data_IF_792385364189
#
_entry.id   IF_792385364189
#
_cell.length_a   1.000
_cell.length_b   1.000
_cell.length_c   1.000
_cell.angle_alpha   90.00
_cell.angle_beta   90.00
_cell.angle_gamma   90.00
#
_symmetry.space_group_name_H-M   'P 1'
#
loop_
_entity.id
_entity.type
_entity.pdbx_description
1 polymer ?
#
# COMPACT_ATOMS: atom_id res chain seq x y z
N UNK A 1 -13.30 -23.06 17.00
CA UNK A 1 -13.06 -23.04 16.28
C UNK A 1 -12.06 -22.19 16.37
N UNK A 2 -11.71 -21.29 16.04
CA UNK A 2 -10.72 -21.02 15.98
C UNK A 2 -10.81 -19.79 15.69
N UNK A 3 -10.27 -19.52 15.54
CA UNK A 3 -10.67 -18.71 15.08
C UNK A 3 -9.33 -17.54 14.93
N UNK A 4 -9.40 -16.96 14.57
CA UNK A 4 -9.37 -15.93 13.66
C UNK A 4 -8.53 -14.86 14.08
N UNK A 5 -7.83 -14.71 15.21
CA UNK A 5 -7.63 -13.72 15.22
C UNK A 5 -6.11 -13.48 14.94
N UNK A 6 -5.83 -14.90 13.99
CA UNK A 6 -4.43 -14.92 12.84
C UNK A 6 -4.85 -14.39 11.80
N UNK A 7 -5.81 -13.98 11.20
CA UNK A 7 -5.71 -12.85 10.36
C UNK A 7 -5.59 -11.81 10.05
N UNK A 8 -4.47 -11.48 11.08
CA UNK A 8 -4.06 -10.17 11.61
C UNK A 8 -2.55 -9.71 10.17
N UNK A 9 -2.16 -9.08 10.19
CA UNK A 9 -1.32 -8.42 9.06
C UNK A 9 -0.78 -7.47 9.47
N UNK A 10 0.48 -7.70 8.91
CA UNK A 10 1.87 -5.87 9.59
C UNK A 10 1.59 -5.14 7.55
N UNK A 11 1.43 -4.02 7.92
CA UNK A 11 1.55 -3.04 7.26
C UNK A 11 2.59 -1.86 7.89
N UNK A 12 3.36 -1.41 6.33
CA UNK A 12 4.20 -0.34 6.38
C UNK A 12 3.62 1.01 5.64
N UNK A 13 2.95 1.83 5.84
CA UNK A 13 2.56 2.84 5.01
C UNK A 13 3.94 3.60 4.63
N UNK A 14 3.79 4.19 3.42
CA UNK A 14 4.71 5.34 2.45
C UNK A 14 4.26 6.22 2.24
N UNK A 15 4.29 7.20 2.77
CA UNK A 15 3.39 8.63 2.19
C UNK A 15 4.98 10.11 2.47
N UNK A 16 4.83 10.55 1.66
CA UNK A 16 5.24 11.93 1.88
C UNK A 16 4.88 12.70 3.01
N UNK A 17 3.59 13.38 2.55
CA UNK A 17 2.76 14.02 2.90
C UNK A 17 2.48 14.09 4.27
N UNK A 18 2.70 14.79 5.39
CA UNK A 18 2.53 14.46 7.00
C UNK A 18 1.22 14.22 6.98
N UNK A 19 0.12 14.89 6.41
CA UNK A 19 -1.01 15.03 7.18
C UNK A 19 -1.84 13.76 6.20
N UNK A 20 -1.68 13.76 5.22
CA UNK A 20 -2.09 12.47 4.91
C UNK A 20 -1.70 11.13 5.24
N UNK A 21 -0.37 11.17 5.69
CA UNK A 21 -0.06 9.82 6.54
C UNK A 21 -0.84 9.94 7.56
N UNK A 22 -0.44 10.61 8.27
CA UNK A 22 -1.67 10.60 9.78
C UNK A 22 -3.15 10.07 9.51
N UNK A 23 -3.50 10.33 8.68
CA UNK A 23 -5.03 10.44 7.96
C UNK A 23 -4.90 9.12 8.10
N UNK A 24 -4.17 8.50 7.14
CA UNK A 24 -4.14 7.06 6.52
C UNK A 24 -4.12 5.94 7.78
N UNK A 25 -3.17 6.59 8.77
CA UNK A 25 -2.85 5.40 10.15
C UNK A 25 -4.17 5.57 10.89
N UNK A 26 -4.84 6.67 10.76
CA UNK A 26 -6.22 6.66 11.54
C UNK A 26 -7.05 5.79 10.66
N UNK A 27 -7.42 5.73 9.25
CA UNK A 27 -8.09 4.64 8.78
C UNK A 27 -7.38 3.20 9.58
N UNK A 28 -6.33 3.32 9.23
CA UNK A 28 -6.07 1.83 9.68
C UNK A 28 -6.10 1.28 11.15
N UNK A 29 -6.06 2.67 11.60
CA UNK A 29 -6.38 2.12 13.56
C UNK A 29 -8.20 1.81 13.92
N UNK A 30 -8.97 2.44 13.13
CA UNK A 30 -10.33 2.86 13.50
C UNK A 30 -10.94 1.64 12.58
N UNK A 31 -10.77 1.58 11.45
CA UNK A 31 -11.59 1.13 10.49
C UNK A 31 -11.14 -0.43 9.39
N UNK A 32 -9.74 -0.78 10.48
CA UNK A 32 -9.20 -1.91 9.38
C UNK A 32 -8.51 -2.55 10.65
N UNK A 33 -9.06 -3.27 11.25
CA UNK A 33 -8.95 -3.65 13.00
C UNK A 33 -7.86 -4.95 12.58
N UNK A 34 -7.70 -5.81 11.45
CA UNK A 34 -7.22 -6.74 11.42
C UNK A 34 -5.33 -6.71 11.11
N UNK A 35 -5.59 -4.96 10.37
CA UNK A 35 -3.94 -4.86 10.29
C UNK A 35 -3.01 -4.09 11.18
N UNK A 36 -2.39 -4.20 11.55
CA UNK A 36 -0.96 -3.56 12.56
C UNK A 36 -0.30 -2.83 11.45
N UNK A 37 -0.32 -1.48 11.92
CA UNK A 37 0.54 -0.58 11.25
C UNK A 37 2.08 -0.93 11.98
N UNK A 38 3.10 -1.16 11.44
CA UNK A 38 4.58 -1.17 12.02
C UNK A 38 5.34 -0.33 11.97
N UNK A 39 5.43 0.26 11.22
CA UNK A 39 6.01 1.35 10.49
C UNK A 39 5.88 2.56 9.70
N UNK A 40 6.06 3.80 9.50
CA UNK A 40 5.63 4.76 8.37
C UNK A 40 6.61 5.37 8.08
N UNK A 41 6.79 5.73 6.79
CA UNK A 41 7.85 6.57 6.27
C UNK A 41 7.60 7.20 4.90
N UNK A 42 8.05 8.32 4.94
CA UNK A 42 8.07 9.71 4.72
C UNK A 42 8.84 9.80 3.20
N UNK A 43 10.09 9.00 2.93
CA UNK A 43 11.31 8.95 2.32
C UNK A 43 11.28 7.06 2.06
N UNK A 44 12.15 7.06 0.67
CA UNK A 44 12.10 5.93 0.51
C UNK A 44 13.55 5.73 1.09
N UNK A 45 14.40 5.92 1.88
CA UNK A 45 15.78 5.82 2.71
C UNK A 45 14.61 5.14 4.08
N UNK A 46 13.94 6.10 4.55
CA UNK A 46 13.23 5.72 5.43
C UNK A 46 12.70 4.57 5.63
N UNK A 47 11.97 4.01 4.57
CA UNK A 47 10.98 2.68 3.76
C UNK A 47 12.07 1.54 3.91
N UNK A 48 13.26 2.02 3.09
CA UNK A 48 14.38 0.89 3.19
C UNK A 48 14.86 0.77 4.59
N UNK A 49 14.89 1.70 5.61
CA UNK A 49 16.01 1.47 7.10
C UNK A 49 14.46 0.72 7.43
N UNK A 50 13.24 0.77 7.14
CA UNK A 50 11.97 -0.03 8.01
C UNK A 50 12.34 -1.45 7.99
N UNK A 51 13.01 -1.83 6.52
CA UNK A 51 12.45 -2.78 5.96
C UNK A 51 13.76 -4.00 6.51
N UNK A 52 14.64 -3.35 7.23
CA UNK A 52 15.42 -4.15 8.09
C UNK A 52 15.31 -4.27 9.42
N UNK A 53 14.29 -4.04 10.14
CA UNK A 53 13.87 -4.14 11.07
C UNK A 53 13.27 -5.20 11.13
N UNK A 54 12.13 -5.20 10.45
CA UNK A 54 10.75 -6.12 10.66
C UNK A 54 9.96 -6.06 8.65
N UNK A 55 9.78 -7.15 8.53
CA UNK A 55 9.03 -7.13 7.40
C UNK A 55 7.45 -7.26 6.99
N UNK A 56 6.96 -5.81 6.58
CA UNK A 56 5.42 -5.86 6.77
C UNK A 56 5.30 -7.39 5.89
N UNK A 57 3.33 -7.69 5.88
CA UNK A 57 2.92 -8.26 4.87
C UNK A 57 2.44 -7.33 3.76
N UNK A 58 2.04 -6.19 3.50
CA UNK A 58 1.58 -5.08 2.78
C UNK A 58 2.40 -3.83 3.12
N UNK A 59 2.74 -3.29 1.84
CA UNK A 59 3.24 -2.00 2.05
C UNK A 59 2.25 -1.35 0.91
N UNK A 60 1.66 -0.32 1.94
CA UNK A 60 0.79 0.86 1.44
C UNK A 60 1.72 1.70 0.73
N UNK A 61 1.81 2.23 -0.73
CA UNK A 61 2.01 3.36 -0.96
C UNK A 61 2.12 4.41 -1.74
N UNK A 62 2.34 5.51 -1.77
CA UNK A 62 2.06 6.33 -2.35
C UNK A 62 2.79 6.91 -3.92
N UNK A 63 2.41 6.86 -4.86
CA UNK A 63 2.99 6.91 -6.31
C UNK A 63 3.84 7.82 -6.37
N UNK A 64 3.56 9.32 -5.84
CA UNK A 64 3.52 10.58 -6.00
C UNK A 64 5.22 10.75 -5.11
N UNK A 65 5.72 9.96 -4.17
CA UNK A 65 6.53 10.00 -2.90
C UNK A 65 7.76 10.79 -3.82
N UNK A 66 7.96 11.98 -2.58
CA UNK A 66 8.63 12.55 -3.22
C UNK A 66 8.92 13.84 -4.44
N UNK A 67 7.62 13.79 -4.92
CA UNK A 67 7.49 14.72 -5.81
C UNK A 67 7.39 13.54 -7.20
N UNK A 68 7.95 12.95 -7.18
CA UNK A 68 8.97 12.44 -8.67
C UNK A 68 7.41 11.10 -8.85
N UNK A 69 7.62 10.57 -10.01
CA UNK A 69 7.20 10.03 -10.82
C UNK A 69 7.30 8.19 -11.04
N UNK A 70 8.68 8.42 -10.45
CA UNK A 70 9.31 7.22 -10.77
C UNK A 70 9.60 6.11 -9.71
N UNK A 71 10.17 6.72 -8.39
CA UNK A 71 10.43 6.27 -7.12
C UNK A 71 9.43 5.15 -6.48
N UNK A 72 8.06 5.92 -6.41
CA UNK A 72 7.22 4.72 -6.42
C UNK A 72 6.97 3.56 -6.80
N UNK A 73 7.00 3.09 -8.32
CA UNK A 73 7.08 2.17 -9.39
C UNK A 73 8.44 1.71 -9.43
N UNK A 74 9.74 2.10 -8.87
CA UNK A 74 10.42 1.79 -8.84
C UNK A 74 10.85 0.76 -7.33
N UNK A 75 10.40 1.52 -6.44
CA UNK A 75 10.22 0.93 -4.71
C UNK A 75 9.34 -0.69 -4.70
N UNK A 76 8.03 -0.47 -6.14
CA UNK A 76 7.20 -1.75 -6.26
C UNK A 76 7.81 -2.80 -6.90
N UNK A 77 8.67 -2.38 -8.01
CA UNK A 77 9.53 -3.12 -8.60
C UNK A 77 10.53 -3.70 -7.59
N UNK A 78 11.44 -3.18 -7.19
CA UNK A 78 12.13 -3.91 -5.79
C UNK A 78 11.86 -4.94 -4.92
N UNK A 79 10.57 -4.79 -4.22
CA UNK A 79 9.50 -5.68 -3.93
C UNK A 79 9.23 -6.51 -4.33
N UNK A 80 8.78 -6.40 -5.19
CA UNK A 80 8.56 -7.94 -6.11
C UNK A 80 9.15 -8.72 -6.85
N UNK A 81 10.76 -8.23 -6.49
CA UNK A 81 11.86 -9.17 -6.87
C UNK A 81 12.27 -9.93 -5.78
N UNK A 82 12.59 -9.07 -4.83
CA UNK A 82 13.22 -9.37 -3.50
C UNK A 82 12.12 -10.37 -2.49
N UNK A 83 11.30 -9.61 -2.58
CA UNK A 83 10.07 -10.22 -1.77
C UNK A 83 8.43 -10.45 -2.51
N UNK A 84 8.76 -11.02 -3.35
CA UNK A 84 7.57 -11.97 -4.29
C UNK A 84 6.12 -11.77 -3.60
N UNK A 85 6.24 -12.23 -2.37
CA UNK A 85 5.11 -12.58 -1.41
C UNK A 85 4.35 -11.44 -0.69
N UNK A 86 5.08 -10.33 -0.86
CA UNK A 86 4.82 -9.14 -0.34
C UNK A 86 4.01 -8.46 -0.94
N UNK A 87 2.39 -7.91 -0.40
CA UNK A 87 1.44 -7.06 -0.97
C UNK A 87 2.11 -5.59 -1.25
N UNK A 88 1.69 -5.02 -2.20
CA UNK A 88 1.93 -3.81 -2.15
C UNK A 88 0.68 -3.42 -2.82
N UNK A 89 -0.20 -2.52 -1.96
CA UNK A 89 -0.95 -1.43 -2.19
C UNK A 89 -1.02 -0.12 -2.59
N UNK A 90 -0.90 0.54 -4.18
CA UNK A 90 -0.96 1.60 -3.93
C UNK A 90 -2.26 2.45 -3.68
N UNK A 91 -2.27 3.56 -2.91
CA UNK A 91 -2.95 4.51 -2.45
C UNK A 91 -2.44 6.00 -2.64
N UNK A 92 -2.77 6.77 -4.33
CA UNK A 92 -2.18 7.55 -4.56
C UNK A 92 -3.70 8.74 -4.84
N UNK A 93 -2.95 9.85 -5.03
CA UNK A 93 -3.79 11.02 -5.55
C UNK A 93 -3.72 11.23 -7.13
N UNK A 94 -2.46 10.53 -7.47
CA UNK A 94 -2.59 10.49 -9.59
C UNK A 94 -3.63 10.12 -9.87
N UNK A 95 -4.63 10.88 -9.90
CA UNK A 95 -6.36 10.59 -10.58
C UNK A 95 -5.82 10.29 -12.11
N UNK A 96 -5.15 11.37 -13.05
CA UNK A 96 -4.84 11.83 -14.19
C UNK A 96 -3.83 11.12 -15.16
N UNK A 97 -3.29 10.10 -14.04
CA UNK A 97 -1.94 9.29 -14.65
C UNK A 97 -2.01 8.24 -15.14
N UNK A 98 -2.89 7.64 -16.19
CA UNK A 98 -2.99 6.02 -16.35
C UNK A 98 -1.54 6.18 -16.44
N UNK A 99 -0.52 6.40 -17.22
CA UNK A 99 0.47 5.51 -17.27
C UNK A 99 1.17 5.36 -16.22
N UNK A 100 1.23 6.10 -15.27
CA UNK A 100 1.51 5.56 -14.02
C UNK A 100 0.86 4.69 -13.32
N UNK A 101 0.01 4.23 -13.46
CA UNK A 101 -1.41 3.08 -12.76
C UNK A 101 -0.81 2.06 -13.24
N UNK A 102 -0.59 1.93 -14.63
CA UNK A 102 -0.16 0.68 -15.73
C UNK A 102 1.29 0.20 -15.17
N UNK A 103 2.02 1.29 -15.01
CA UNK A 103 3.81 1.20 -14.75
C UNK A 103 3.33 0.38 -13.35
N UNK A 104 2.57 1.18 -12.86
CA UNK A 104 2.80 0.27 -11.31
C UNK A 104 2.61 -1.14 -11.21
N UNK A 105 1.36 -1.60 -11.80
CA UNK A 105 0.64 -2.56 -12.03
C UNK A 105 1.44 -3.67 -12.86
N UNK A 106 2.71 -2.67 -13.81
CA UNK A 106 3.37 -4.03 -14.86
C UNK A 106 4.67 -4.24 -13.78
N UNK A 107 4.65 -3.07 -12.12
CA UNK A 107 6.06 -3.72 -12.04
C UNK A 107 5.76 -4.85 -10.91
N UNK A 108 4.60 -5.09 -10.51
CA UNK A 108 3.99 -5.70 -9.42
C UNK A 108 2.88 -5.54 -8.23
N UNK A 109 2.30 -4.06 -8.43
CA UNK A 109 1.29 -3.91 -7.54
C UNK A 109 0.19 -4.55 -7.38
N UNK A 110 -0.25 -4.75 -6.38
CA UNK A 110 -1.42 -5.77 -5.84
C UNK A 110 -3.14 -5.21 -5.90
N UNK A 111 -2.61 -3.55 -6.35
CA UNK A 111 -4.07 -3.06 -6.57
C UNK A 111 -3.40 -1.30 -6.18
N UNK A 112 -4.32 -0.41 -6.47
CA UNK A 112 -4.15 0.89 -6.49
C UNK A 112 -5.48 1.21 -5.94
N UNK A 113 -6.03 2.18 -5.31
CA UNK A 113 -6.90 2.59 -5.03
C UNK A 113 -6.45 4.04 -4.78
N UNK A 114 -7.57 5.26 -5.12
CA UNK A 114 -7.11 6.83 -5.44
C UNK A 114 -7.85 6.92 -3.81
N UNK A 115 -7.00 8.42 -4.15
CA UNK A 115 -7.24 9.03 -2.38
C UNK A 115 -8.60 9.67 -2.81
N UNK A 116 -9.53 9.77 -3.76
CA UNK A 116 -10.82 10.50 -3.76
C UNK A 116 -12.09 9.71 -3.61
N UNK A 117 -12.88 9.91 -2.86
CA UNK A 117 -14.30 10.14 -2.89
C UNK A 117 -14.37 8.85 -1.36
N UNK A 118 -14.41 7.59 -2.03
CA UNK A 118 -14.25 6.36 -1.08
C UNK A 118 -12.76 6.41 -0.66
N UNK A 119 -12.90 6.10 0.44
CA UNK A 119 -11.45 5.66 0.85
C UNK A 119 -11.26 4.26 1.08
N UNK A 120 -10.03 3.60 1.87
CA UNK A 120 -9.39 2.55 2.06
C UNK A 120 -10.63 1.99 2.81
N UNK A 121 -10.82 0.92 2.63
CA UNK A 121 -11.59 0.23 3.68
C UNK A 121 -10.91 -1.41 3.87
N UNK A 122 -11.34 -1.75 5.08
CA UNK A 122 -10.96 -3.23 5.69
C UNK A 122 -11.21 -3.92 4.31
N UNK A 123 -12.69 -3.88 3.66
CA UNK A 123 -12.87 -4.93 2.69
C UNK A 123 -11.84 -5.03 1.15
N UNK A 124 -11.39 -3.82 0.70
CA UNK A 124 -10.41 -3.53 -0.15
C UNK A 124 -9.31 -4.44 0.34
N UNK A 125 -8.56 -3.93 1.42
CA UNK A 125 -7.60 -4.11 1.86
C UNK A 125 -7.39 -5.73 2.42
N UNK A 126 -8.14 -6.48 2.73
CA UNK A 126 -8.04 -7.59 3.09
C UNK A 126 -8.63 -8.22 1.32
N UNK A 127 -9.09 -7.93 0.51
CA UNK A 127 -9.49 -8.17 -0.63
C UNK A 127 -8.12 -8.72 -1.35
N UNK A 128 -6.80 -7.32 -1.24
CA UNK A 128 -5.32 -7.45 -1.62
C UNK A 128 -5.28 -8.83 -0.60
N UNK A 129 -5.09 -8.56 0.21
CA UNK A 129 -4.32 -9.27 1.21
C UNK A 129 -4.56 -11.27 0.92
N UNK A 130 -6.19 -10.91 0.31
CA UNK A 130 -6.57 -12.66 0.48
C UNK A 130 -6.08 -12.78 -1.59
N UNK A 131 -5.50 -11.94 -2.13
CA UNK A 131 -4.68 -12.51 -3.35
C UNK A 131 -5.80 -11.68 -4.68
N UNK A 132 -6.49 -10.98 -4.31
CA UNK A 132 -7.29 -10.07 -5.48
C UNK A 132 -6.69 -9.02 -5.55
N UNK A 133 -6.66 -9.43 -7.08
CA UNK A 133 -6.17 -7.87 -7.52
C UNK A 133 -7.30 -6.68 -8.10
N UNK A 134 -7.36 -5.11 -7.66
CA UNK A 134 -8.18 -3.89 -7.64
C UNK A 134 -7.81 -2.95 -8.22
N UNK A 135 -8.53 -1.84 -8.94
CA UNK A 135 -8.10 -0.84 -9.62
C UNK A 135 -9.04 0.28 -9.01
N UNK A 136 -8.93 1.39 -8.22
CA UNK A 136 -9.89 1.65 -8.13
C UNK A 136 -11.39 1.37 -7.31
N UNK A 137 -10.43 0.90 -6.54
CA UNK A 137 -12.07 0.28 -5.65
C UNK A 137 -13.35 -0.63 -6.97
N UNK A 138 -12.01 -1.10 -8.07
CA UNK A 138 -12.68 -1.96 -9.35
C UNK A 138 -12.47 -3.12 -9.43
N UNK A 139 -12.81 -4.15 -9.32
CA UNK A 139 -12.13 -5.35 -9.74
C UNK A 139 -11.07 -5.47 -11.20
N UNK A 140 -10.19 -6.10 -11.34
CA UNK A 140 -9.49 -5.80 -12.65
C UNK A 140 -10.23 -7.15 -13.47
N UNK A 141 -10.77 -6.52 -14.73
CA UNK A 141 -11.32 -7.11 -15.82
C UNK A 141 -10.19 -8.03 -16.75
#
# INVERSE_FOLDING_TARGET
MHIMENNRFKVIIVEDVKLELKGTEEIFRHEIPNAEVIGTAMTENEFWELLKVQLPDMVLLDLGLGGSTTIGVEICSSLRKNYPDMKVLIFTGEVLNEKLWVDALNAGADGIILKTGELLTATDVQAVMDGKRLVFNYPIL
#
